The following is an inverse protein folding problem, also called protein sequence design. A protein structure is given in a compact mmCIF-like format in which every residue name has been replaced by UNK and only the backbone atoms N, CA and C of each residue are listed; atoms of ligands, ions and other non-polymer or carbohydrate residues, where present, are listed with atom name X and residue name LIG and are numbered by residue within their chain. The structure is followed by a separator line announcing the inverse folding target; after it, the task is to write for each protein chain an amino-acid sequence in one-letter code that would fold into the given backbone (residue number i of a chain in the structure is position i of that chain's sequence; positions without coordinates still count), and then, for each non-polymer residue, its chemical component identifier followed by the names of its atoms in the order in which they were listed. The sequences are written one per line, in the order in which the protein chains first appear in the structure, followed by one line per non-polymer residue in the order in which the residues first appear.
data_IF_385145902937
#
_entry.id   IF_385145902937
#
_cell.length_a   1.000
_cell.length_b   1.000
_cell.length_c   1.000
_cell.angle_alpha   90.00
_cell.angle_beta   90.00
_cell.angle_gamma   90.00
#
_symmetry.space_group_name_H-M   'P 1'
#
loop_
_entity.id
_entity.type
_entity.pdbx_description
1 polymer ?
#
# COMPACT_ATOMS: atom_id res chain seq x y z
N UNK A 1 -8.93 2.25 29.23
CA UNK A 1 -9.21 2.86 27.96
C UNK A 1 -8.33 2.57 27.23
N UNK A 2 -8.35 1.98 26.04
CA UNK A 2 -7.80 1.39 24.78
C UNK A 2 -6.89 2.14 24.10
N UNK A 3 -5.44 1.97 23.33
CA UNK A 3 -4.80 3.06 22.74
C UNK A 3 -5.95 3.45 21.31
N UNK A 4 -6.29 4.97 21.42
CA UNK A 4 -6.66 5.18 19.60
C UNK A 4 -5.57 5.33 18.96
N UNK A 5 -5.50 4.31 18.06
CA UNK A 5 -4.90 4.18 16.90
C UNK A 5 -5.03 5.36 16.05
N UNK A 6 -4.18 6.35 15.96
CA UNK A 6 -4.27 7.49 14.99
C UNK A 6 -3.59 6.74 13.85
N UNK A 7 -5.20 6.53 13.10
CA UNK A 7 -4.64 5.86 11.54
C UNK A 7 -4.44 7.52 11.23
N UNK A 8 -3.42 7.44 10.30
CA UNK A 8 -2.68 8.41 9.60
C UNK A 8 -3.16 8.22 8.02
N UNK A 9 -4.33 8.02 7.70
CA UNK A 9 -4.41 7.69 5.99
C UNK A 9 -4.36 9.13 5.60
N UNK A 10 -3.23 8.88 4.70
CA UNK A 10 -2.52 9.29 3.33
C UNK A 10 -3.88 9.89 2.35
N UNK A 11 -3.61 11.08 2.17
CA UNK A 11 -4.91 11.52 0.68
C UNK A 11 -4.00 10.80 -0.60
N UNK A 12 -4.96 10.04 -1.18
CA UNK A 12 -3.96 10.02 -2.53
C UNK A 12 -4.09 11.29 -3.51
N UNK A 13 -4.46 12.24 -3.34
CA UNK A 13 -3.77 13.26 -4.70
C UNK A 13 -2.14 13.03 -3.82
N UNK A 14 -1.76 13.14 -3.01
CA UNK A 14 -0.12 13.17 -2.21
C UNK A 14 0.87 12.17 -2.30
N UNK A 15 0.19 11.30 -2.80
CA UNK A 15 0.25 9.85 -3.66
C UNK A 15 0.25 9.50 -5.13
N UNK A 16 -0.55 10.00 -5.62
CA UNK A 16 -0.86 10.06 -6.68
C UNK A 16 0.03 9.90 -7.82
N UNK A 17 0.78 10.66 -7.97
CA UNK A 17 1.87 10.96 -8.97
C UNK A 17 3.58 10.57 -8.04
N UNK A 18 3.24 8.93 -6.91
CA UNK A 18 4.54 8.88 -6.34
C UNK A 18 4.74 7.25 -6.82
N UNK A 19 5.78 7.06 -8.06
CA UNK A 19 6.18 5.82 -8.51
C UNK A 19 7.44 5.72 -7.52
N UNK A 20 8.04 4.17 -7.48
CA UNK A 20 9.12 3.23 -6.90
C UNK A 20 9.37 2.05 -7.71
N UNK A 21 10.25 1.52 -8.00
CA UNK A 21 10.47 0.43 -8.16
C UNK A 21 9.81 -0.76 -7.18
N UNK A 22 9.64 -1.54 -7.06
CA UNK A 22 9.15 -2.76 -6.80
C UNK A 22 10.70 -3.26 -5.90
N UNK A 23 10.61 -3.31 -4.37
CA UNK A 23 11.69 -3.18 -3.24
C UNK A 23 12.35 -1.98 -2.91
N UNK A 24 11.72 -0.94 -3.59
CA UNK A 24 12.14 0.74 -3.04
C UNK A 24 11.01 1.34 -2.55
N UNK A 25 11.48 1.76 -1.31
CA UNK A 25 10.70 2.61 -0.57
C UNK A 25 9.45 3.61 -1.22
N UNK A 26 8.28 3.37 -1.19
CA UNK A 26 7.13 4.09 -1.96
C UNK A 26 6.36 5.08 -0.67
N UNK A 27 5.99 6.17 -0.93
CA UNK A 27 5.91 7.32 0.15
C UNK A 27 6.49 7.44 1.36
N UNK A 28 7.66 6.98 1.11
CA UNK A 28 8.89 7.31 2.20
C UNK A 28 8.77 6.29 3.18
N UNK A 29 7.46 5.34 3.07
CA UNK A 29 7.18 4.75 4.00
C UNK A 29 6.71 3.02 4.54
N UNK A 30 6.33 3.08 2.94
CA UNK A 30 5.37 1.66 2.35
C UNK A 30 6.71 0.92 0.94
N UNK A 31 7.03 -0.20 1.59
CA UNK A 31 7.73 -1.15 0.78
C UNK A 31 6.90 -1.87 0.03
N UNK A 32 6.88 -2.42 -0.92
CA UNK A 32 6.24 -4.05 -1.87
C UNK A 32 6.90 -4.74 -2.13
N UNK A 33 7.04 -6.08 -1.23
CA UNK A 33 8.29 -7.19 -1.68
C UNK A 33 7.44 -8.22 -2.54
N UNK A 34 8.15 -8.99 -3.38
CA UNK A 34 7.48 -9.81 -4.04
C UNK A 34 8.61 -10.24 -5.41
N UNK A 35 8.37 -11.24 -6.21
CA UNK A 35 8.64 -11.50 -7.24
C UNK A 35 8.41 -10.70 -8.12
N UNK A 36 9.06 -9.36 -8.83
CA UNK A 36 8.47 -8.31 -9.61
C UNK A 36 8.71 -9.19 -10.88
N UNK A 37 7.82 -9.03 -11.70
CA UNK A 37 8.27 -8.91 -13.01
C UNK A 37 9.21 -7.64 -13.81
N UNK A 38 10.27 -8.05 -15.18
CA UNK A 38 10.62 -7.03 -15.21
C UNK A 38 9.84 -5.44 -15.54
N UNK A 39 10.12 -3.96 -15.19
CA UNK A 39 9.56 -3.13 -15.57
C UNK A 39 7.89 -2.82 -14.64
N UNK A 40 8.23 -3.96 -13.74
CA UNK A 40 6.99 -3.51 -12.61
C UNK A 40 7.08 -2.04 -11.63
N UNK A 41 6.41 -1.49 -11.28
CA UNK A 41 6.17 -0.52 -10.77
C UNK A 41 5.20 -0.40 -9.50
N UNK A 42 5.70 0.61 -8.24
CA UNK A 42 4.82 0.54 -7.04
C UNK A 42 4.02 2.20 -7.23
N UNK A 43 2.62 2.15 -7.35
CA UNK A 43 2.13 3.22 -7.38
C UNK A 43 0.83 3.44 -6.81
N UNK A 44 0.00 4.61 -6.75
CA UNK A 44 -1.06 4.38 -5.96
C UNK A 44 -2.16 3.47 -6.62
N UNK A 45 -2.55 2.93 -5.69
CA UNK A 45 -3.86 2.27 -6.74
C UNK A 45 -4.93 2.84 -7.07
N UNK A 46 -5.18 3.73 -6.51
CA UNK A 46 -6.48 4.85 -7.17
C UNK A 46 -7.36 4.09 -7.55
N UNK A 47 -8.39 5.28 -8.13
CA UNK A 47 -9.74 5.04 -7.89
C UNK A 47 -9.64 3.71 -9.27
N UNK A 48 -9.09 3.60 -10.14
CA UNK A 48 -9.06 2.87 -11.73
C UNK A 48 -8.77 1.61 -10.85
N UNK A 49 -7.30 1.52 -10.40
CA UNK A 49 -6.91 -0.02 -9.63
C UNK A 49 -7.99 -0.59 -8.97
N UNK A 50 -8.90 0.22 -8.04
CA UNK A 50 -9.66 -0.38 -7.00
C UNK A 50 -10.81 -1.30 -7.64
N UNK A 51 -11.49 -0.63 -9.14
CA UNK A 51 -12.41 -0.99 -9.69
C UNK A 51 -11.84 -2.49 -10.60
N UNK A 52 -10.73 -2.84 -10.59
CA UNK A 52 -10.05 -4.27 -11.41
C UNK A 52 -9.71 -4.94 -10.19
N UNK A 53 -10.13 -5.01 -8.75
CA UNK A 53 -10.19 -5.89 -7.94
C UNK A 53 -11.55 -6.33 -7.68
N UNK A 54 -11.28 -8.15 -7.39
CA UNK A 54 -12.27 -8.87 -7.57
C UNK A 54 -13.08 -8.92 -6.40
N UNK A 55 -12.32 -8.52 -5.46
CA UNK A 55 -13.30 -7.96 -3.98
C UNK A 55 -12.47 -6.96 -3.17
N UNK A 56 -12.21 -5.36 -3.38
CA UNK A 56 -11.56 -4.51 -2.65
C UNK A 56 -12.63 -4.40 -1.61
N UNK A 57 -13.82 -4.95 -1.65
CA UNK A 57 -14.49 -4.63 0.41
C UNK A 57 -14.24 -5.70 0.72
N UNK A 58 -13.51 -6.82 0.73
CA UNK A 58 -12.80 -7.88 1.09
C UNK A 58 -11.97 -7.60 2.03
N UNK A 59 -11.30 -6.19 2.33
CA UNK A 59 -10.11 -5.41 2.99
C UNK A 59 -10.63 -5.44 4.43
N UNK A 60 -12.11 -4.81 4.48
CA UNK A 60 -12.49 -3.82 5.73
C UNK A 60 -12.19 -2.17 6.01
N UNK A 61 -11.33 -1.90 4.81
CA UNK A 61 -10.54 -0.49 4.65
C UNK A 61 -11.61 0.08 4.39
N UNK A 62 -11.70 1.36 4.14
CA UNK A 62 -12.70 2.67 3.89
C UNK A 62 -12.16 2.95 2.47
N UNK A 63 -12.85 2.86 1.22
CA UNK A 63 -12.46 3.35 -0.10
C UNK A 63 -11.46 4.02 -0.38
N UNK A 64 -11.57 5.47 0.46
CA UNK A 64 -10.14 6.65 0.30
C UNK A 64 -8.70 6.01 0.84
N UNK A 65 -8.58 4.80 1.84
CA UNK A 65 -7.47 4.37 2.48
C UNK A 65 -6.70 3.27 1.22
N UNK A 66 -7.72 2.58 0.59
CA UNK A 66 -8.07 1.39 -0.25
C UNK A 66 -6.60 2.54 -1.44
N UNK A 67 -7.40 3.60 -2.60
CA UNK A 67 -7.08 4.75 -3.52
C UNK A 67 -5.61 5.01 -2.88
N UNK A 68 -5.48 5.06 -1.79
CA UNK A 68 -4.11 6.05 -1.27
C UNK A 68 -3.00 4.54 -0.99
N UNK A 69 -3.53 3.89 -1.22
CA UNK A 69 -2.38 2.24 -0.98
C UNK A 69 -1.23 2.11 -1.95
N UNK A 70 -0.23 1.47 -1.85
CA UNK A 70 0.37 0.85 -2.53
C UNK A 70 -0.21 -0.04 -3.49
N UNK A 71 0.52 -0.28 -4.65
CA UNK A 71 -0.17 -1.43 -5.79
C UNK A 71 1.33 -1.51 -6.66
N UNK A 72 1.09 -2.87 -7.06
CA UNK A 72 2.08 -3.16 -7.75
C UNK A 72 1.59 -2.81 -9.48
N UNK A 73 1.91 -1.92 -10.49
CA UNK A 73 1.51 -1.66 -11.90
C UNK A 73 2.68 -2.49 -13.17
N UNK A 74 2.20 -3.01 -13.37
CA UNK A 74 3.15 -3.45 -15.19
C UNK A 74 2.46 -2.62 -16.02
N UNK A 75 3.18 -1.42 -16.37
CA UNK A 75 2.17 -0.33 -17.00
C UNK A 75 0.86 -0.06 -16.95
N UNK A 76 0.05 -0.53 -17.91
CA UNK A 76 -1.50 -0.26 -16.92
C UNK A 76 -2.04 -1.19 -16.75
N UNK A 77 -1.60 -2.29 -16.02
CA UNK A 77 -2.03 -3.44 -15.45
C UNK A 77 -1.62 -3.43 -13.88
N UNK A 78 -2.51 -3.64 -13.43
CA UNK A 78 -2.92 -3.96 -11.43
C UNK A 78 -2.09 -5.40 -11.94
N UNK A 79 -1.26 -5.48 -11.27
CA UNK A 79 -0.44 -6.98 -10.87
C UNK A 79 -1.04 -7.63 -9.68
N UNK A 80 -0.73 -6.53 -8.61
CA UNK A 80 -0.95 -6.89 -6.83
C UNK A 80 -0.94 -5.44 -6.26
N UNK A 81 -2.16 -5.76 -5.44
CA UNK A 81 -2.58 -4.69 -4.16
C UNK A 81 -2.76 -5.72 -2.73
N UNK A 82 -1.66 -5.58 -2.12
CA UNK A 82 -1.60 -6.69 -0.93
C UNK A 82 -2.35 -5.83 0.01
N UNK A 83 -2.39 -4.28 0.08
CA UNK A 83 -3.52 -3.68 1.21
C UNK A 83 -4.89 -3.91 0.63
N UNK A 84 -5.13 -4.61 -0.61
CA UNK A 84 -6.62 -4.42 -0.68
C UNK A 84 -6.73 -6.08 -0.67
N UNK A 85 -5.86 -6.82 -0.09
CA UNK A 85 -6.46 -7.82 0.05
C UNK A 85 -6.21 -9.08 -1.81
N UNK A 86 -5.14 -8.22 -2.27
CA UNK A 86 -5.16 -8.83 -3.67
C UNK A 86 -3.12 -8.88 -3.93
N UNK A 87 -3.03 -10.42 -4.46
CA UNK A 87 -1.69 -10.62 -5.10
C UNK A 87 -0.99 -11.52 -4.02
N UNK A 88 -1.51 -12.86 -3.82
CA UNK A 88 -1.01 -13.70 -2.53
C UNK A 88 0.56 -13.44 -2.02
N UNK A 89 1.38 -13.45 -3.60
CA UNK A 89 3.06 -13.62 -3.34
C UNK A 89 3.07 -11.81 -3.39
N UNK A 90 2.68 -11.19 -2.43
CA UNK A 90 2.85 -10.11 -2.34
C UNK A 90 2.51 -9.55 -1.16
N UNK A 91 3.47 -8.73 -0.37
CA UNK A 91 3.59 -7.99 0.46
C UNK A 91 3.79 -6.67 0.75
N UNK A 92 3.36 -5.60 1.61
CA UNK A 92 3.27 -4.51 1.60
C UNK A 92 4.22 -4.25 2.99
N UNK A 93 5.27 -3.55 3.52
CA UNK A 93 5.87 -3.54 4.75
C UNK A 93 6.05 -2.09 4.77
N UNK A 94 5.25 -1.56 6.09
CA UNK A 94 5.97 -0.08 6.31
C UNK A 94 7.63 0.08 6.84
N UNK A 95 7.89 0.90 6.04
CA UNK A 95 9.16 1.07 6.31
C UNK A 95 9.20 1.71 7.52
N UNK A 96 9.27 1.81 8.90
CA UNK A 96 9.71 2.73 10.13
C UNK A 96 11.11 3.41 9.78
N UNK A 97 11.41 4.86 9.30
CA UNK A 97 12.49 5.20 9.49
C UNK A 97 12.76 5.73 10.72
N UNK A 98 13.77 5.59 10.91
CA UNK A 98 13.99 6.05 12.55
C UNK A 98 13.76 7.95 13.19
N UNK A 99 13.19 8.20 12.49
CA UNK A 99 12.34 9.39 12.38
C UNK A 99 10.82 9.64 12.58
N UNK A 100 10.32 8.21 12.44
CA UNK A 100 9.16 7.94 12.84
C UNK A 100 9.04 7.45 13.81
N UNK A 101 9.60 7.79 15.02
CA UNK A 101 9.18 6.64 15.97
C UNK A 101 7.54 6.71 16.47
N UNK A 102 7.07 5.22 15.95
CA UNK A 102 6.23 4.83 17.42
C UNK A 102 6.48 2.99 17.06
N UNK A 103 6.62 2.27 17.75
CA UNK A 103 7.19 1.08 17.56
C UNK A 103 5.61 0.53 18.27
N UNK A 104 5.15 -0.08 17.64
CA UNK A 104 4.11 -0.86 18.45
C UNK A 104 4.50 -1.65 19.68
N UNK A 105 4.35 -1.37 20.93
CA UNK A 105 5.04 -1.76 22.34
C UNK A 105 3.63 -2.53 22.58
N UNK A 106 4.42 -3.78 22.55
CA UNK A 106 4.08 -5.13 22.95
C UNK A 106 2.34 -5.48 23.11
N UNK A 107 1.82 -6.38 22.38
CA UNK A 107 0.77 -7.51 23.04
C UNK A 107 1.56 -8.47 24.22
N UNK A 108 1.13 -8.31 25.29
CA UNK A 108 1.11 -9.61 26.43
C UNK A 108 -0.46 -9.87 26.85
#
# INVERSE_FOLDING_TARGET
AGPRAIRVTREYRAVAGLTAAPGAVWDRRWRILGPAPEGAEVRALGPGGLGMLENPRGSGLPHATLIASPALWSGARLVAAPVAGSGDSWHAEPVFDATSFIPAIFAH
#
